data_IF_341322994399
#
_entry.id   IF_341322994399
#
_cell.length_a   1.000
_cell.length_b   1.000
_cell.length_c   1.000
_cell.angle_alpha   90.00
_cell.angle_beta   90.00
_cell.angle_gamma   90.00
#
_symmetry.space_group_name_H-M   'P 1'
#
loop_
_entity.id
_entity.type
_entity.pdbx_description
1 polymer ?
#
# COMPACT_ATOMS: atom_id res chain seq x y z
N UNK A 1 -24.82 16.42 -2.86
CA UNK A 1 -24.87 14.52 -2.76
C UNK A 1 -26.45 14.38 -3.30
N UNK A 2 -27.46 15.21 -2.94
CA UNK A 2 -28.79 14.80 -2.48
C UNK A 2 -29.32 14.56 -4.30
N UNK A 3 -28.62 15.39 -5.28
CA UNK A 3 -28.78 15.42 -6.46
C UNK A 3 -27.79 14.62 -7.38
N UNK A 4 -26.68 13.53 -7.03
CA UNK A 4 -26.64 12.73 -7.70
C UNK A 4 -27.48 11.48 -7.10
N UNK A 5 -27.01 10.39 -8.16
CA UNK A 5 -26.91 8.61 -8.15
C UNK A 5 -26.15 8.20 -8.14
N UNK A 6 -25.18 7.88 -7.42
CA UNK A 6 -24.22 7.11 -6.82
C UNK A 6 -24.57 5.72 -6.62
N UNK A 7 -23.85 4.64 -7.36
CA UNK A 7 -23.85 3.53 -7.89
C UNK A 7 -22.37 2.75 -7.23
N UNK A 8 -22.22 1.80 -6.23
CA UNK A 8 -21.03 1.04 -6.06
C UNK A 8 -21.23 0.12 -6.90
N UNK A 9 -19.85 -0.38 -7.59
CA UNK A 9 -19.36 -1.14 -8.63
C UNK A 9 -18.15 -2.49 -7.86
N UNK A 10 -17.68 -1.78 -7.12
CA UNK A 10 -16.77 -3.12 -7.03
C UNK A 10 -16.34 -2.70 -5.28
N UNK A 11 -15.59 -3.59 -5.53
CA UNK A 11 -13.75 -2.97 -3.78
C UNK A 11 -12.62 -3.04 -4.56
N UNK A 12 -12.32 -2.23 -4.21
CA UNK A 12 -10.58 -2.09 -4.69
C UNK A 12 -9.47 -2.03 -3.28
N UNK A 13 -8.93 -2.66 -3.38
CA UNK A 13 -7.67 -3.37 -2.39
C UNK A 13 -6.78 -2.69 -2.37
N UNK A 14 -6.22 -1.96 -1.65
CA UNK A 14 -4.66 -1.28 -1.26
C UNK A 14 -3.58 -2.28 -0.43
N UNK A 15 -2.51 -1.60 -0.64
CA UNK A 15 -1.63 -2.05 0.17
C UNK A 15 -0.36 -1.36 0.63
N UNK A 16 -0.14 -1.72 1.65
CA UNK A 16 1.32 -1.09 2.18
C UNK A 16 2.51 -2.26 1.27
N UNK A 17 3.15 -1.43 0.02
CA UNK A 17 4.48 -2.25 -0.44
C UNK A 17 5.78 -1.74 0.54
N UNK A 18 6.61 -2.58 0.97
CA UNK A 18 7.69 -2.41 1.27
C UNK A 18 8.80 -2.90 0.24
N UNK A 19 9.94 -2.44 0.20
CA UNK A 19 11.30 -3.19 -0.50
C UNK A 19 11.58 -5.04 -0.03
N UNK A 20 11.92 -5.14 -0.80
CA UNK A 20 12.09 -6.42 -0.53
C UNK A 20 13.52 -6.75 1.19
N UNK A 21 14.36 -5.81 0.82
CA UNK A 21 14.65 -5.51 2.19
C UNK A 21 14.64 -5.45 3.38
N UNK A 22 13.50 -4.65 3.57
CA UNK A 22 13.05 -4.35 4.41
C UNK A 22 11.59 -5.38 4.53
N UNK A 23 10.77 -5.68 3.87
CA UNK A 23 10.19 -6.99 4.01
C UNK A 23 11.19 -8.12 5.03
N UNK A 24 12.32 -8.85 4.30
CA UNK A 24 13.00 -9.61 4.84
C UNK A 24 13.42 -9.19 6.38
N UNK A 25 13.55 -8.05 6.41
CA UNK A 25 14.23 -8.11 8.07
C UNK A 25 12.94 -8.10 8.72
N UNK A 26 12.01 -7.12 8.46
CA UNK A 26 10.54 -7.68 9.27
C UNK A 26 10.14 -9.10 9.86
N UNK A 27 10.41 -9.62 8.52
CA UNK A 27 10.42 -11.42 8.39
C UNK A 27 11.26 -11.92 9.49
N UNK A 28 12.67 -11.38 9.33
CA UNK A 28 14.09 -11.76 10.51
C UNK A 28 13.08 -11.81 11.89
N UNK A 29 13.09 -10.32 12.01
CA UNK A 29 12.52 -10.03 13.50
C UNK A 29 11.37 -10.96 13.93
N UNK A 30 10.46 -10.81 13.03
CA UNK A 30 8.50 -11.47 13.67
C UNK A 30 9.04 -13.19 13.79
N UNK A 31 9.52 -13.79 12.76
CA UNK A 31 10.65 -15.03 13.29
C UNK A 31 10.94 -15.25 14.37
N UNK A 32 11.90 -14.47 14.65
CA UNK A 32 12.53 -14.89 15.91
C UNK A 32 11.98 -14.29 17.21
N UNK A 33 10.58 -13.06 17.00
CA UNK A 33 9.87 -13.20 18.08
C UNK A 33 8.77 -14.34 18.43
N UNK A 34 8.44 -15.22 17.35
CA UNK A 34 8.01 -15.70 17.76
C UNK A 34 6.34 -15.80 16.63
N UNK A 35 6.34 -14.50 16.55
CA UNK A 35 5.07 -13.92 15.54
C UNK A 35 4.51 -14.58 14.33
N UNK A 36 5.65 -15.19 13.58
CA UNK A 36 5.36 -16.00 12.29
C UNK A 36 6.19 -17.23 12.41
N UNK A 37 5.95 -18.14 11.95
CA UNK A 37 6.17 -19.77 12.14
C UNK A 37 7.56 -19.87 12.12
N UNK A 38 8.69 -20.59 12.88
CA UNK A 38 10.03 -20.65 12.94
C UNK A 38 10.30 -21.27 11.61
N UNK A 39 9.62 -21.61 10.45
CA UNK A 39 9.70 -22.89 9.86
C UNK A 39 9.48 -21.86 8.32
N UNK A 40 9.37 -20.48 8.57
CA UNK A 40 9.08 -19.57 7.18
C UNK A 40 10.73 -19.12 6.86
N UNK A 41 10.95 -19.66 5.11
CA UNK A 41 11.85 -19.31 5.09
C UNK A 41 12.31 -17.65 4.44
N UNK A 42 12.86 -16.85 4.66
CA UNK A 42 13.30 -15.68 4.44
C UNK A 42 12.77 -15.11 3.31
N UNK A 43 12.04 -14.01 2.86
CA UNK A 43 11.91 -13.78 1.83
C UNK A 43 10.23 -14.66 0.98
N UNK A 44 9.84 -15.16 1.63
CA UNK A 44 8.77 -16.01 1.75
C UNK A 44 7.51 -15.27 1.67
N UNK A 45 6.53 -15.58 0.27
CA UNK A 45 5.72 -14.49 -0.01
C UNK A 45 4.34 -15.11 0.02
N UNK A 46 3.91 -16.40 1.29
CA UNK A 46 2.82 -16.89 1.48
C UNK A 46 2.25 -16.17 2.59
N UNK A 47 1.39 -16.06 2.49
CA UNK A 47 -0.03 -15.57 4.13
C UNK A 47 0.61 -15.63 4.97
N UNK A 48 0.95 -16.73 5.33
CA UNK A 48 1.22 -17.60 6.45
C UNK A 48 2.60 -16.29 7.24
N UNK A 49 3.57 -16.72 6.21
CA UNK A 49 4.91 -16.07 6.26
C UNK A 49 5.42 -14.75 6.03
N UNK A 50 4.34 -14.04 5.90
CA UNK A 50 4.31 -12.53 5.38
C UNK A 50 4.13 -11.97 6.49
N UNK A 51 5.03 -10.80 6.93
CA UNK A 51 5.52 -9.93 8.17
C UNK A 51 4.12 -8.72 8.07
N UNK A 52 4.38 -8.15 9.45
CA UNK A 52 2.79 -7.79 9.71
C UNK A 52 3.61 -6.14 10.31
N UNK A 53 2.98 -5.02 9.65
CA UNK A 53 2.73 -3.91 10.35
C UNK A 53 1.55 -3.12 11.01
N UNK A 54 1.62 -2.77 12.18
CA UNK A 54 0.53 -2.62 12.73
C UNK A 54 0.12 -1.16 11.87
N UNK A 55 -1.68 -0.67 12.12
CA UNK A 55 -1.62 0.75 11.76
C UNK A 55 -1.37 1.92 12.42
N UNK A 56 -0.50 1.59 13.48
CA UNK A 56 -0.24 3.12 14.32
C UNK A 56 1.42 2.97 13.48
N UNK A 57 2.39 1.39 13.45
CA UNK A 57 3.83 1.50 12.44
C UNK A 57 3.40 2.17 11.20
N UNK A 58 2.56 2.04 10.70
CA UNK A 58 2.32 2.59 9.21
C UNK A 58 1.79 4.57 9.37
N UNK A 59 1.66 4.90 10.56
CA UNK A 59 0.93 5.83 10.31
C UNK A 59 2.19 6.59 11.07
N UNK A 60 2.92 6.31 11.57
CA UNK A 60 3.87 7.08 12.28
C UNK A 60 5.14 7.00 11.07
N UNK A 61 4.98 6.14 10.36
CA UNK A 61 6.32 5.98 8.87
C UNK A 61 5.72 7.27 8.21
N UNK A 62 4.07 7.29 7.53
CA UNK A 62 3.84 7.66 6.23
C UNK A 62 3.48 9.06 7.08
N UNK A 63 3.41 9.61 8.38
CA UNK A 63 3.41 11.29 8.68
C UNK A 63 4.66 12.14 9.17
N UNK A 64 5.58 10.41 8.59
CA UNK A 64 6.98 11.34 9.13
C UNK A 64 7.54 11.41 10.51
N UNK A 65 6.76 10.98 11.34
CA UNK A 65 7.34 10.75 12.61
C UNK A 65 8.43 10.04 13.12
N UNK A 66 8.74 8.62 12.43
CA UNK A 66 9.29 8.29 12.58
C UNK A 66 10.40 8.62 11.22
N UNK A 67 11.63 9.06 11.20
CA UNK A 67 12.38 9.51 10.24
C UNK A 67 13.31 8.31 10.13
N UNK A 68 13.92 7.77 10.58
CA UNK A 68 15.03 6.54 11.04
C UNK A 68 14.87 5.52 11.33
N UNK A 69 15.67 4.66 11.05
CA UNK A 69 15.11 3.05 11.07
C UNK A 69 15.69 2.56 12.57
N UNK A 70 17.07 3.40 12.63
CA UNK A 70 17.07 3.39 14.38
C UNK A 70 15.74 3.96 15.04
N UNK A 71 15.07 4.90 14.79
CA UNK A 71 14.11 5.16 15.76
C UNK A 71 12.29 3.93 15.19
N UNK A 72 12.91 2.91 14.73
CA UNK A 72 11.69 1.81 14.68
C UNK A 72 11.88 1.05 15.82
N UNK A 73 11.45 0.97 16.89
CA UNK A 73 11.45 0.40 17.77
C UNK A 73 10.66 -1.10 17.74
N UNK A 74 11.39 -2.13 18.43
CA UNK A 74 11.07 -3.04 18.74
C UNK A 74 10.94 -4.09 20.20
N UNK A 75 10.27 -4.45 20.48
CA UNK A 75 10.60 -5.07 21.72
C UNK A 75 10.39 -6.95 21.88
N UNK A 76 11.56 -7.16 21.98
CA UNK A 76 11.26 -8.64 21.92
C UNK A 76 12.05 -8.75 23.73
N UNK A 77 11.09 -9.73 24.42
CA UNK A 77 11.05 -10.41 25.87
C UNK A 77 11.41 -9.13 26.83
N UNK A 78 10.89 -7.81 26.78
CA UNK A 78 10.83 -7.20 27.55
C UNK A 78 12.49 -6.36 27.35
N UNK A 79 13.24 -6.24 26.37
CA UNK A 79 14.43 -5.68 25.78
C UNK A 79 14.17 -5.21 24.29
N UNK A 80 14.25 -3.40 24.59
CA UNK A 80 13.91 -2.67 23.35
C UNK A 80 15.40 -2.57 22.29
N UNK A 81 15.03 -3.02 20.81
CA UNK A 81 15.99 -3.09 19.89
C UNK A 81 15.38 -2.29 18.60
N UNK A 82 16.43 -1.71 18.15
CA UNK A 82 16.28 -0.91 16.85
C UNK A 82 15.88 -1.99 15.80
N UNK A 83 14.89 -1.71 14.74
CA UNK A 83 14.74 -2.63 13.36
C UNK A 83 16.25 -2.81 13.04
N UNK A 84 16.78 -1.15 12.63
CA UNK A 84 18.41 -1.74 11.53
C UNK A 84 19.75 -1.95 12.44
N UNK A 85 19.46 -2.48 14.29
CA UNK A 85 20.38 -2.89 14.97
C UNK A 85 19.96 -4.38 15.37
N UNK A 86 18.89 -5.27 14.77
CA UNK A 86 18.28 -6.17 15.21
C UNK A 86 19.36 -7.86 14.94
N UNK A 87 19.50 -8.46 15.51
CA UNK A 87 20.22 -9.81 14.95
C UNK A 87 19.78 -9.69 13.67
N UNK A 88 20.70 -10.96 12.67
CA UNK A 88 20.21 -11.32 11.82
C UNK A 88 19.68 -10.66 10.25
N UNK A 89 19.60 -9.56 10.99
CA UNK A 89 19.10 -8.75 9.45
C UNK A 89 20.09 -8.42 8.66
N UNK A 90 19.43 -8.14 7.30
CA UNK A 90 21.10 -7.26 6.45
C UNK A 90 20.13 -5.96 6.27
N UNK A 91 21.53 -5.22 7.06
CA UNK A 91 21.11 -3.47 7.04
C UNK A 91 21.13 -2.69 5.63
N UNK A 92 20.15 -1.81 5.93
CA UNK A 92 20.34 -0.81 4.63
C UNK A 92 21.55 -0.31 4.57
N UNK A 93 21.91 0.36 3.22
CA UNK A 93 22.83 1.30 3.20
C UNK A 93 22.84 2.79 4.15
N UNK A 94 21.24 3.28 4.02
CA UNK A 94 20.95 4.33 4.57
C UNK A 94 20.02 3.97 5.78
N UNK A 95 20.55 4.72 7.09
CA UNK A 95 19.15 4.72 8.21
C UNK A 95 18.21 5.48 7.66
N UNK A 96 18.29 6.16 6.35
CA UNK A 96 16.85 7.27 6.70
C UNK A 96 15.58 6.19 6.11
N UNK A 97 14.33 6.65 6.66
CA UNK A 97 12.73 6.30 6.48
C UNK A 97 13.07 7.00 5.01
N UNK A 98 12.83 6.18 3.79
CA UNK A 98 12.70 6.26 2.76
C UNK A 98 10.85 6.03 2.22
N UNK A 99 10.00 6.82 1.74
CA UNK A 99 8.80 7.26 1.63
C UNK A 99 8.56 7.61 0.09
N UNK A 100 8.37 6.24 -0.69
CA UNK A 100 7.57 6.73 -1.88
C UNK A 100 6.10 6.65 -2.17
N UNK A 101 5.93 7.96 -2.03
CA UNK A 101 4.72 8.62 -1.59
C UNK A 101 4.17 9.50 -3.02
N UNK A 102 2.66 9.23 -2.79
CA UNK A 102 1.88 9.45 -4.22
C UNK A 102 1.19 10.65 -4.09
N UNK A 103 1.88 11.84 -5.32
CA UNK A 103 1.40 13.10 -4.85
C UNK A 103 0.03 13.48 -5.11
N UNK A 104 -0.13 14.83 -4.50
CA UNK A 104 -1.54 15.35 -4.27
C UNK A 104 -2.37 15.29 -5.28
N UNK A 105 -3.75 15.24 -4.75
CA UNK A 105 -4.75 13.83 -6.05
C UNK A 105 -5.44 12.74 -6.40
N UNK A 106 -3.98 11.85 -5.87
CA UNK A 106 -3.85 10.64 -5.96
C UNK A 106 -5.19 9.73 -5.01
N UNK A 107 -6.12 9.33 -5.66
CA UNK A 107 -7.09 8.45 -4.82
C UNK A 107 -6.56 7.73 -3.86
N UNK A 108 -5.12 6.56 -3.95
CA UNK A 108 -4.45 5.51 -3.18
C UNK A 108 -3.90 6.39 -2.10
N UNK A 109 -3.28 7.55 -2.53
CA UNK A 109 -3.07 7.64 -0.89
C UNK A 109 -4.14 8.75 -0.46
N UNK A 110 -5.31 9.47 -0.82
CA UNK A 110 -6.35 10.12 0.10
C UNK A 110 -6.95 8.48 0.43
N UNK A 111 -6.76 7.27 -0.10
CA UNK A 111 -7.26 6.33 0.66
C UNK A 111 -6.52 6.07 2.13
N UNK A 112 -5.62 5.65 1.91
CA UNK A 112 -4.23 5.24 2.82
C UNK A 112 -4.25 6.29 3.96
N UNK A 113 -4.53 7.52 3.32
CA UNK A 113 -4.19 8.71 4.72
C UNK A 113 -5.62 8.79 5.67
N UNK A 114 -6.95 8.41 5.36
CA UNK A 114 -8.85 8.16 5.80
C UNK A 114 -7.90 6.91 6.53
N UNK A 115 -7.94 5.81 6.30
CA UNK A 115 -7.11 4.52 6.99
C UNK A 115 -6.35 4.35 7.80
N UNK A 116 -4.70 5.04 7.87
CA UNK A 116 -4.13 5.27 8.51
C UNK A 116 -3.85 6.42 9.44
N UNK A 117 -3.74 7.44 9.09
CA UNK A 117 -3.95 9.07 9.61
C UNK A 117 -5.31 9.51 10.14
N UNK A 118 -6.17 8.88 9.60
CA UNK A 118 -7.96 9.88 10.03
C UNK A 118 -8.03 11.19 9.03
N UNK A 119 -7.38 11.18 8.15
CA UNK A 119 -7.19 12.31 7.29
C UNK A 119 -8.22 12.29 6.56
N UNK A 120 -8.98 13.86 6.33
CA UNK A 120 -8.63 14.91 6.71
C UNK A 120 -9.28 14.95 8.68
N UNK A 121 -9.37 14.17 8.86
CA UNK A 121 -9.80 14.86 10.31
C UNK A 121 -9.30 15.85 11.35
N UNK A 122 -9.28 16.82 11.19
CA UNK A 122 -8.48 18.42 11.69
C UNK A 122 -8.41 18.46 13.11
N UNK A 123 -9.38 17.16 13.89
CA UNK A 123 -9.68 17.65 16.04
C UNK A 123 -8.66 16.14 15.74
N UNK A 124 -8.84 15.00 14.83
CA UNK A 124 -7.94 13.46 15.38
C UNK A 124 -6.91 12.76 14.31
N UNK A 125 -6.80 13.60 13.13
CA UNK A 125 -6.36 13.06 12.35
C UNK A 125 -4.71 13.20 12.16
N UNK A 126 -4.21 12.78 11.61
CA UNK A 126 -2.43 13.01 11.33
C UNK A 126 -2.36 13.70 10.00
N UNK A 127 -1.39 14.70 9.79
CA UNK A 127 -1.30 14.99 8.17
C UNK A 127 -0.14 13.80 7.36
N UNK A 128 -0.09 13.63 6.03
CA UNK A 128 0.63 12.83 5.75
C UNK A 128 2.09 13.86 5.39
N UNK A 129 3.58 13.02 5.82
CA UNK A 129 4.45 14.12 5.75
C UNK A 129 4.36 14.30 4.31
N UNK A 130 4.65 15.80 4.26
CA UNK A 130 4.67 16.40 2.99
C UNK A 130 5.87 15.92 2.00
N UNK A 131 5.77 15.83 0.51
CA UNK A 131 6.70 16.06 -0.37
C UNK A 131 7.43 16.73 -0.14
N UNK A 132 7.25 18.60 -0.35
CA UNK A 132 8.56 19.25 0.31
C UNK A 132 9.52 19.16 1.70
N UNK A 133 9.06 18.40 2.51
CA UNK A 133 10.30 17.81 3.71
C UNK A 133 10.71 16.69 3.52
N UNK A 134 11.52 16.68 2.13
CA UNK A 134 12.22 15.26 1.68
C UNK A 134 13.24 16.35 2.22
N UNK A 135 14.39 15.24 3.34
CA UNK A 135 15.61 15.45 4.06
C UNK A 135 16.23 14.50 3.33
N UNK A 136 17.74 14.93 3.22
CA UNK A 136 18.99 13.65 2.70
C UNK A 136 19.36 13.51 4.17
N UNK A 137 19.19 14.71 4.73
CA UNK A 137 20.69 14.17 5.93
C UNK A 137 19.91 13.98 7.04
N UNK A 138 18.51 14.03 7.66
CA UNK A 138 17.77 13.91 9.14
C UNK A 138 16.59 13.08 8.49
N UNK A 139 16.06 12.83 7.34
CA UNK A 139 15.08 12.40 6.74
C UNK A 139 13.29 12.99 6.95
N UNK A 140 12.82 12.43 6.97
CA UNK A 140 12.78 11.12 6.19
C UNK A 140 12.71 11.76 4.84
N UNK A 141 12.97 10.32 4.04
CA UNK A 141 13.31 11.23 2.24
C UNK A 141 11.79 10.34 1.70
N UNK A 142 11.46 11.70 0.90
CA UNK A 142 9.90 11.80 0.91
C UNK A 142 9.62 11.95 -0.51
N UNK A 143 9.55 11.17 -1.81
CA UNK A 143 9.80 10.78 -2.81
C UNK A 143 8.17 10.97 -3.73
N UNK A 144 8.38 12.03 -4.16
CA UNK A 144 6.47 11.86 -5.10
C UNK A 144 6.85 11.53 -6.37
N UNK A 145 5.46 10.59 -6.37
CA UNK A 145 4.93 9.62 -7.49
C UNK A 145 3.99 10.35 -8.17
N UNK A 146 3.67 10.66 -8.96
CA UNK A 146 2.17 11.44 -10.11
C UNK A 146 1.62 9.88 -10.14
N UNK A 147 1.89 8.83 -10.74
CA UNK A 147 1.46 7.55 -10.92
C UNK A 147 1.65 6.55 -10.24
N UNK A 148 0.91 5.19 -10.12
CA UNK A 148 0.82 3.87 -9.52
C UNK A 148 2.66 3.00 -10.67
N UNK A 149 2.91 3.26 -11.79
CA UNK A 149 3.84 3.19 -12.37
C UNK A 149 5.10 3.14 -11.95
N UNK A 150 5.07 5.17 -11.58
CA UNK A 150 6.33 5.46 -11.01
C UNK A 150 6.60 5.05 -9.46
N UNK A 151 5.26 4.99 -8.79
CA UNK A 151 5.56 4.15 -7.55
C UNK A 151 6.39 2.64 -7.78
N UNK A 152 6.03 1.68 -8.83
CA UNK A 152 6.32 0.63 -9.11
C UNK A 152 8.61 0.67 -8.91
N UNK A 153 8.52 2.11 -9.84
CA UNK A 153 10.02 2.02 -10.11
C UNK A 153 10.76 2.92 -9.17
N UNK A 154 10.03 3.60 -8.16
CA UNK A 154 10.67 4.27 -6.58
C UNK A 154 11.30 3.14 -5.68
N UNK A 155 10.10 2.26 -5.58
CA UNK A 155 9.85 1.37 -4.83
C UNK A 155 11.40 0.14 -5.24
N UNK A 156 11.40 0.01 -6.65
CA UNK A 156 11.99 -1.02 -7.22
C UNK A 156 13.61 -0.28 -7.34
N UNK A 157 13.73 0.62 -7.49
CA UNK A 157 14.57 1.91 -7.50
C UNK A 157 15.80 1.82 -6.04
N UNK A 158 15.37 1.72 -4.70
CA UNK A 158 15.84 1.61 -3.75
C UNK A 158 15.89 0.02 -3.33
N UNK A 159 15.10 -0.63 -3.75
CA UNK A 159 15.09 -2.23 -3.51
C UNK A 159 16.38 -2.76 -4.53
N UNK A 160 16.98 -2.34 -5.31
CA UNK A 160 18.27 -2.82 -6.44
C UNK A 160 19.21 -1.91 -6.31
N UNK A 161 19.20 -0.53 -5.93
CA UNK A 161 20.12 0.74 -5.87
C UNK A 161 19.97 0.88 -7.43
N UNK A 162 18.98 1.19 -8.36
CA UNK A 162 19.16 1.41 -9.82
C UNK A 162 18.18 2.96 -9.54
N UNK A 163 18.23 3.79 -10.59
CA UNK A 163 17.41 5.31 -10.96
C UNK A 163 16.35 5.30 -11.93
N UNK A 164 15.58 4.24 -12.18
CA UNK A 164 14.63 4.00 -13.42
C UNK A 164 13.57 5.50 -13.02
N UNK A 165 13.31 5.58 -11.96
CA UNK A 165 12.09 6.81 -11.55
C UNK A 165 12.52 8.22 -11.73
N UNK A 166 13.94 8.40 -11.42
CA UNK A 166 15.13 9.41 -11.24
C UNK A 166 15.22 10.45 -10.01
N UNK A 167 14.14 9.35 -8.98
CA UNK A 167 14.47 9.63 -7.44
C UNK A 167 15.49 9.11 -6.83
N UNK A 168 16.05 8.06 -7.19
CA UNK A 168 17.35 7.80 -6.32
C UNK A 168 18.71 7.74 -6.59
N UNK A 169 19.32 8.90 -7.48
CA UNK A 169 20.20 9.47 -7.76
C UNK A 169 21.69 8.77 -7.66
N UNK A 170 21.96 8.39 -6.25
CA UNK A 170 22.56 7.93 -5.94
C UNK A 170 22.97 6.56 -5.74
N UNK A 171 21.70 6.18 -6.40
CA UNK A 171 21.68 4.59 -6.45
C UNK A 171 21.51 4.14 -5.59
N UNK A 172 21.20 4.21 -4.02
CA UNK A 172 21.53 3.70 -3.08
C UNK A 172 20.25 2.41 -2.69
N UNK A 173 20.83 1.73 -1.93
CA UNK A 173 19.86 0.15 -1.56
C UNK A 173 19.81 0.82 -0.66
N UNK A 174 18.53 1.02 -0.16
CA UNK A 174 17.42 1.27 1.03
C UNK A 174 16.36 0.31 1.28
N UNK A 175 15.64 0.72 2.58
CA UNK A 175 14.58 0.16 3.19
C UNK A 175 13.21 1.48 2.67
N UNK A 176 12.57 1.15 1.96
CA UNK A 176 11.71 2.03 1.69
C UNK A 176 10.22 1.52 1.69
N UNK A 177 8.93 2.60 2.12
CA UNK A 177 7.52 2.14 1.95
C UNK A 177 6.90 2.84 1.06
N UNK A 178 5.69 2.36 0.48
CA UNK A 178 5.20 2.98 -0.60
C UNK A 178 3.48 2.77 -0.01
N UNK A 179 2.69 3.72 -1.26
CA UNK A 179 1.17 3.21 -1.59
C UNK A 179 1.09 2.82 -2.96
N UNK A 180 0.28 1.45 -3.05
CA UNK A 180 -0.02 0.73 -4.03
C UNK A 180 -1.47 0.30 -4.28
N UNK A 181 -1.78 -0.04 -4.97
CA UNK A 181 -3.00 -1.00 -5.20
C UNK A 181 -2.39 -2.32 -5.83
N UNK A 182 -3.47 -3.34 -5.28
CA UNK A 182 -2.55 -4.64 -4.72
C UNK A 182 -2.68 -5.58 -6.52
N UNK A 183 -3.20 -4.92 -7.21
CA UNK A 183 -2.97 -5.66 -8.73
C UNK A 183 -1.27 -5.40 -8.91
N UNK A 184 -0.82 -4.06 -8.25
CA UNK A 184 0.57 -3.96 -8.83
C UNK A 184 1.57 -4.85 -7.98
N UNK A 185 2.78 -5.35 -9.27
CA UNK A 185 3.97 -6.55 -9.12
C UNK A 185 3.08 -7.87 -8.72
N UNK A 186 1.99 -8.22 -9.03
CA UNK A 186 1.29 -9.35 -8.81
C UNK A 186 2.16 -10.61 -9.75
N UNK A 187 3.49 -10.21 -10.63
CA UNK A 187 4.54 -10.77 -11.08
C UNK A 187 5.30 -11.23 -10.37
N UNK A 188 5.49 -10.40 -9.16
CA UNK A 188 7.03 -9.92 -8.24
C UNK A 188 8.41 -9.59 -9.27
N UNK A 189 7.87 -8.99 -10.06
CA UNK A 189 8.47 -8.12 -10.94
C UNK A 189 9.69 -6.85 -10.73
N UNK A 190 8.71 -6.43 -9.46
CA UNK A 190 10.02 -5.32 -8.72
C UNK A 190 10.54 -5.92 -7.34
N UNK A 191 11.10 -4.95 -6.73
CA UNK A 191 11.53 -5.90 -5.83
C UNK A 191 11.08 -4.92 -4.61
N UNK A 192 9.51 -4.97 -4.62
CA UNK A 192 8.64 -4.99 -3.40
C UNK A 192 7.87 -6.00 -3.10
N UNK A 193 7.31 -5.90 -1.61
CA UNK A 193 6.47 -7.27 -1.33
C UNK A 193 5.46 -6.03 -0.93
N UNK A 194 4.30 -6.51 -0.86
CA UNK A 194 3.08 -5.92 0.45
C UNK A 194 3.03 -6.47 2.06
N UNK A 195 2.91 -6.20 2.83
CA UNK A 195 2.74 -6.74 4.41
C UNK A 195 1.45 -6.61 4.34
N UNK A 196 1.28 -8.07 5.87
CA UNK A 196 0.30 -7.43 6.65
C UNK A 196 -0.29 -6.63 7.66
N UNK A 197 -1.04 -5.58 7.52
CA UNK A 197 -1.88 -4.61 8.29
C UNK A 197 -2.73 -5.47 9.65
N UNK A 198 -2.03 -5.24 11.05
CA UNK A 198 -2.32 -5.60 12.47
C UNK A 198 -2.73 -7.45 12.19
N UNK A 199 -1.67 -7.97 11.29
CA UNK A 199 -1.83 -9.54 11.46
C UNK A 199 -2.72 -9.77 10.31
N UNK A 200 -3.21 -8.51 9.27
CA UNK A 200 -4.08 -8.97 8.36
C UNK A 200 -3.48 -9.20 7.11
N UNK A 201 -3.50 -10.08 6.09
CA UNK A 201 -2.94 -10.15 5.12
C UNK A 201 -3.58 -9.66 4.05
N UNK A 202 -3.42 -8.63 2.83
CA UNK A 202 -4.11 -7.99 2.09
C UNK A 202 -4.58 -8.71 0.90
N UNK A 203 -5.76 -9.83 1.26
CA UNK A 203 -6.61 -10.86 0.23
C UNK A 203 -7.85 -10.28 0.27
N UNK A 204 -8.38 -10.58 -0.70
CA UNK A 204 -9.76 -10.64 -0.71
C UNK A 204 -10.82 -11.02 0.01
N UNK A 205 -10.20 -12.17 0.23
CA UNK A 205 -10.92 -13.21 1.79
C UNK A 205 -10.71 -12.29 3.21
N UNK A 206 -9.78 -11.72 3.39
CA UNK A 206 -9.78 -11.02 4.37
C UNK A 206 -9.97 -9.38 4.24
N UNK A 207 -10.20 -8.79 3.12
CA UNK A 207 -11.42 -7.88 3.12
C UNK A 207 -12.82 -7.93 3.15
N UNK A 208 -12.69 -9.11 2.75
CA UNK A 208 -14.82 -9.67 2.51
C UNK A 208 -14.82 -9.72 4.13
N UNK A 209 -14.33 -10.34 4.72
CA UNK A 209 -14.66 -10.89 6.49
C UNK A 209 -14.25 -9.58 6.85
N UNK A 210 -13.84 -8.73 6.67
CA UNK A 210 -13.84 -7.17 7.24
C UNK A 210 -12.38 -7.21 8.56
N UNK A 211 -11.29 -8.13 7.95
CA UNK A 211 -9.95 -8.48 9.49
C UNK A 211 -9.67 -7.42 8.58
N UNK A 212 -9.02 -7.27 6.91
CA UNK A 212 -8.37 -6.27 6.29
C UNK A 212 -8.78 -4.90 5.64
N UNK A 213 -8.63 -3.71 6.17
CA UNK A 213 -9.25 -2.68 5.94
C UNK A 213 -9.05 -1.76 5.05
N UNK A 214 -7.75 -1.90 4.44
CA UNK A 214 -6.94 -1.11 3.12
C UNK A 214 -7.99 -1.23 2.24
N UNK A 215 -9.50 -0.25 2.20
CA UNK A 215 -10.39 -0.92 0.56
C UNK A 215 -10.87 0.31 0.54
N UNK A 216 -11.59 0.52 -0.49
CA UNK A 216 -12.37 1.62 -0.88
C UNK A 216 -13.21 0.86 -2.04
N UNK A 217 -14.73 1.77 -1.82
CA UNK A 217 -15.70 0.70 -3.33
C UNK A 217 -15.87 2.12 -3.85
N UNK A 218 -15.20 1.88 -5.13
CA UNK A 218 -15.48 3.01 -6.51
C UNK A 218 -16.99 2.71 -6.80
N UNK A 219 -17.48 4.20 -7.34
CA UNK A 219 -18.72 4.65 -7.17
C UNK A 219 -18.36 5.04 -8.60
N UNK A 220 -19.77 5.10 -9.24
CA UNK A 220 -20.10 5.60 -10.30
C UNK A 220 -21.39 6.88 -10.27
N UNK A 221 -21.13 7.96 -10.42
CA UNK A 221 -21.81 9.22 -10.01
C UNK A 221 -22.09 10.16 -11.11
N UNK A 222 -23.45 10.47 -11.12
CA UNK A 222 -24.57 11.23 -11.78
C UNK A 222 -25.14 12.00 -11.82
N UNK A 223 -25.55 13.30 -12.11
CA UNK A 223 -26.71 14.22 -11.78
C UNK A 223 -28.27 13.19 -12.30
N UNK A 224 -29.24 13.19 -11.82
CA UNK A 224 -30.31 12.85 -11.49
C UNK A 224 -30.91 13.39 -12.38
N UNK A 225 -30.81 14.98 -12.28
CA UNK A 225 -31.82 15.92 -12.98
C UNK A 225 -31.01 17.10 -13.35
N UNK A 226 -31.64 17.71 -14.40
CA UNK A 226 -31.10 19.35 -14.58
C UNK A 226 -29.74 19.06 -15.89
N UNK A 227 -28.82 19.94 -16.29
CA UNK A 227 -28.12 19.83 -17.29
C UNK A 227 -26.77 19.17 -16.86
N UNK A 228 -26.58 18.02 -18.08
CA UNK A 228 -25.72 16.84 -17.77
C UNK A 228 -25.97 15.61 -17.08
N UNK A 229 -27.60 15.88 -17.01
CA UNK A 229 -28.35 14.11 -16.51
C UNK A 229 -28.23 13.42 -17.69
N UNK A 230 -28.08 12.12 -17.35
CA UNK A 230 -27.90 10.93 -18.21
C UNK A 230 -29.42 10.78 -18.69
N UNK A 231 -29.76 11.00 -19.82
CA UNK A 231 -31.52 10.77 -20.23
C UNK A 231 -31.19 9.64 -21.59
N UNK A 232 -32.37 8.78 -21.91
CA UNK A 232 -32.40 8.04 -23.19
C UNK A 232 -31.20 6.93 -23.32
N UNK A 233 -30.91 6.49 -24.61
CA UNK A 233 -29.80 5.80 -24.31
C UNK A 233 -28.32 6.20 -23.68
N UNK A 234 -28.31 7.49 -23.17
CA UNK A 234 -26.73 8.16 -22.26
C UNK A 234 -27.55 6.91 -21.02
N UNK A 235 -28.47 7.25 -20.41
CA UNK A 235 -28.86 6.47 -19.19
C UNK A 235 -28.37 4.85 -19.63
N UNK A 236 -29.02 4.27 -20.33
CA UNK A 236 -28.64 3.11 -20.60
C UNK A 236 -27.92 2.15 -20.51
N UNK A 237 -26.79 3.33 -21.08
CA UNK A 237 -25.60 3.05 -21.38
C UNK A 237 -24.52 3.24 -19.74
N UNK A 238 -24.75 4.16 -19.55
CA UNK A 238 -24.74 4.43 -17.85
C UNK A 238 -25.02 3.51 -16.81
N UNK A 239 -26.04 2.91 -17.18
CA UNK A 239 -27.00 1.53 -16.14
C UNK A 239 -26.19 -0.01 -16.92
N UNK A 240 -25.76 -0.11 -18.16
CA UNK A 240 -25.04 -1.07 -18.18
C UNK A 240 -23.54 -0.90 -17.91
N UNK A 241 -22.62 0.21 -17.63
CA UNK A 241 -21.63 0.24 -17.25
C UNK A 241 -21.69 -0.02 -15.58
N UNK A 242 -22.57 0.30 -14.93
CA UNK A 242 -22.87 0.02 -13.77
C UNK A 242 -22.79 -1.66 -13.03
N UNK A 243 -23.74 -2.15 -14.04
CA UNK A 243 -23.74 -3.45 -14.19
C UNK A 243 -23.01 -4.49 -14.41
N UNK A 244 -22.02 -3.78 -15.32
CA UNK A 244 -20.76 -4.99 -16.19
C UNK A 244 -19.92 -4.69 -14.59
N UNK A 245 -19.26 -3.42 -14.28
CA UNK A 245 -18.48 -3.24 -14.05
C UNK A 245 -18.36 -3.86 -12.25
N UNK A 246 -20.10 -3.94 -11.34
CA UNK A 246 -19.59 -4.56 -10.72
C UNK A 246 -20.38 -6.10 -10.81
N UNK A 247 -20.08 -6.93 -12.14
CA UNK A 247 -20.60 -8.18 -12.59
C UNK A 247 -19.02 -9.26 -11.81
N UNK A 248 -19.30 -9.98 -11.12
CA UNK A 248 -17.80 -11.14 -10.62
C UNK A 248 -17.59 -12.03 -11.94
N UNK A 249 -18.28 -11.91 -12.86
CA UNK A 249 -17.66 -12.61 -14.20
C UNK A 249 -16.67 -11.92 -15.11
N UNK A 250 -17.16 -10.49 -15.08
CA UNK A 250 -16.59 -9.46 -16.14
C UNK A 250 -15.20 -9.25 -15.50
N UNK A 251 -15.38 -9.33 -14.16
CA UNK A 251 -14.12 -8.61 -13.05
C UNK A 251 -13.25 -9.53 -13.61
N UNK A 252 -13.54 -10.59 -13.14
CA UNK A 252 -12.99 -12.12 -13.22
C UNK A 252 -12.63 -12.18 -14.74
N UNK A 253 -12.57 -11.96 -15.04
CA UNK A 253 -12.74 -12.38 -17.06
C UNK A 253 -11.62 -10.90 -17.49
N UNK A 254 -11.81 -9.80 -16.92
CA UNK A 254 -10.84 -8.75 -17.75
C UNK A 254 -9.58 -8.66 -16.78
N UNK A 255 -9.73 -8.40 -15.49
CA UNK A 255 -8.85 -8.62 -14.58
C UNK A 255 -7.38 -9.79 -14.21
N UNK A 256 -8.13 -10.93 -14.84
CA UNK A 256 -8.00 -12.39 -14.39
C UNK A 256 -6.23 -12.82 -15.72
N UNK A 257 -6.20 -11.95 -16.02
CA UNK A 257 -4.80 -12.19 -16.97
C UNK A 257 -3.88 -12.73 -16.68
N UNK A 258 -3.24 -12.39 -15.40
CA UNK A 258 -1.72 -12.94 -14.38
C UNK A 258 -2.25 -14.27 -13.73
N UNK A 259 -1.66 -15.60 -14.10
CA UNK A 259 -1.80 -16.78 -13.30
C UNK A 259 -0.78 -16.23 -11.75
N UNK A 260 -0.05 -15.37 -11.72
CA UNK A 260 0.80 -14.91 -10.54
C UNK A 260 0.09 -14.37 -9.30
N UNK A 261 -1.08 -13.60 -9.48
CA UNK A 261 -1.26 -12.83 -8.07
C UNK A 261 -1.74 -13.64 -6.71
N UNK A 262 -0.85 -13.05 -6.19
CA UNK A 262 -0.97 -13.57 -4.85
C UNK A 262 -2.17 -13.54 -3.60
N UNK A 263 -2.66 -12.11 -4.17
CA UNK A 263 -3.90 -11.77 -3.03
C UNK A 263 -5.38 -11.85 -3.93
N UNK A 264 -5.35 -12.65 -5.06
CA UNK A 264 -6.58 -12.50 -6.13
C UNK A 264 -6.34 -11.95 -7.15
N UNK A 265 -6.90 -12.59 -8.05
CA UNK A 265 -6.53 -12.43 -9.24
C UNK A 265 -6.77 -10.55 -9.79
N UNK A 266 -6.86 -9.94 -9.31
CA UNK A 266 -7.57 -8.22 -10.02
C UNK A 266 -7.37 -7.56 -8.88
N UNK A 267 -7.40 -7.80 -7.62
CA UNK A 267 -7.27 -6.58 -6.31
C UNK A 267 -8.66 -6.27 -5.80
N UNK A 268 -9.48 -6.53 -6.74
CA UNK A 268 -10.75 -6.49 -6.26
C UNK A 268 -11.84 -6.85 -6.22
N UNK A 269 -12.97 -6.54 -5.28
CA UNK A 269 -14.06 -7.58 -4.70
C UNK A 269 -15.20 -7.12 -5.61
N UNK A 270 -15.88 -7.86 -5.74
CA UNK A 270 -17.11 -7.71 -6.62
C UNK A 270 -17.93 -7.14 -5.08
N UNK A 271 -18.88 -6.49 -5.68
CA UNK A 271 -19.99 -5.73 -4.77
C UNK A 271 -21.39 -6.53 -4.58
#
# INVERSE_FOLDING_TARGET
>A
IQDLDIRPVAALLFGVPVTNGLYEALQTVQIDRGDLPSNCAIGSYSEDCMPSLSTQQVATLISGQIKKWSEFLISKNGVEHTLNQYPGITKPTSDLVHFCRRTPGSGTGAQQYAVFLNAPCTACGLDPVSIAADNKVDGPRVLGNSGSGNMDKCLDDFAKGTNNSGLNPEKAVAWAIGQQSLEKNADNAFGYKFVKIDGAAPTLKNAHNGTYRDWVEPTYQWRKTGAGAPSGNMLKIVDKLVIEAGSPAIVASVLNKSSNYTFGKSGYLAV
#
